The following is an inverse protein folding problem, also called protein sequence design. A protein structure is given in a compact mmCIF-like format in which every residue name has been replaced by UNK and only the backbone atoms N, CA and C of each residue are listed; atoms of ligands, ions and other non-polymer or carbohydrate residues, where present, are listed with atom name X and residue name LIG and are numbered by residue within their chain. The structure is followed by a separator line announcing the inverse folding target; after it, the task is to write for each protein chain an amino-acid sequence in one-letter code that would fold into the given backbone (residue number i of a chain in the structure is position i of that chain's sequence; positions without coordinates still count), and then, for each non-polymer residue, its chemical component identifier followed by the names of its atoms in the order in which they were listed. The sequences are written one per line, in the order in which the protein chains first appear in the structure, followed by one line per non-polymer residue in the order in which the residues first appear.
data_IF_854328659113
#
_entry.id   IF_854328659113
#
_cell.length_a   1.000
_cell.length_b   1.000
_cell.length_c   1.000
_cell.angle_alpha   90.00
_cell.angle_beta   90.00
_cell.angle_gamma   90.00
#
_symmetry.space_group_name_H-M   'P 1'
#
loop_
_entity.id
_entity.type
_entity.pdbx_description
1 polymer ?
#
# COMPACT_ATOMS: atom_id res chain seq x y z
N UNK A 1 13.42 1.23 -18.14
CA UNK A 1 12.70 0.66 -17.26
C UNK A 1 13.57 0.13 -15.97
N UNK A 2 12.50 0.37 -15.01
CA UNK A 2 13.14 0.06 -13.51
C UNK A 2 12.83 -1.58 -13.44
N UNK A 3 14.00 -1.97 -12.59
CA UNK A 3 13.53 -3.74 -11.87
C UNK A 3 11.97 -3.72 -11.12
N UNK A 4 11.94 -2.55 -10.41
CA UNK A 4 11.06 -2.73 -9.22
C UNK A 4 9.66 -2.65 -9.90
N UNK A 5 9.54 -2.12 -11.48
CA UNK A 5 8.23 -1.93 -11.76
C UNK A 5 7.89 -3.50 -12.60
N UNK A 6 9.09 -3.89 -12.97
CA UNK A 6 8.70 -5.35 -13.71
C UNK A 6 8.77 -6.00 -12.46
N UNK A 7 8.93 -5.79 -10.82
CA UNK A 7 8.70 -6.63 -10.06
C UNK A 7 7.53 -6.36 -9.89
N UNK A 8 7.10 -5.43 -9.82
CA UNK A 8 5.05 -4.67 -9.08
C UNK A 8 4.44 -5.39 -10.56
N UNK A 9 4.76 -5.62 -11.80
CA UNK A 9 3.84 -5.67 -13.04
C UNK A 9 3.55 -7.39 -12.60
N UNK A 10 4.55 -8.03 -11.83
CA UNK A 10 3.75 -9.58 -11.58
C UNK A 10 3.39 -9.94 -10.52
N UNK A 11 2.79 -8.78 -9.32
CA UNK A 11 2.21 -8.92 -8.42
C UNK A 11 0.84 -8.25 -8.52
N UNK A 12 1.00 -7.04 -9.17
CA UNK A 12 -0.32 -6.01 -9.42
C UNK A 12 -0.84 -6.13 -10.66
N UNK A 13 -2.06 -5.72 -10.76
CA UNK A 13 -2.56 -5.62 -11.89
C UNK A 13 -2.96 -4.26 -12.75
N UNK A 14 -3.05 -4.03 -13.65
CA UNK A 14 -2.97 -3.34 -14.48
C UNK A 14 -3.85 -2.18 -13.67
N UNK A 15 -5.01 -2.18 -13.03
CA UNK A 15 -6.25 -1.51 -12.27
C UNK A 15 -5.55 -0.99 -10.81
N UNK A 16 -4.31 -0.80 -10.49
CA UNK A 16 -3.84 -0.62 -9.44
C UNK A 16 -3.91 1.23 -8.96
N UNK A 17 -4.36 1.25 -8.25
CA UNK A 17 -4.85 2.79 -7.71
C UNK A 17 -3.85 2.89 -6.29
N UNK A 18 -3.14 4.31 -6.37
CA UNK A 18 -3.07 4.71 -4.95
C UNK A 18 -4.02 5.18 -4.30
N UNK A 19 -5.02 4.64 -3.39
CA UNK A 19 -5.77 5.48 -2.44
C UNK A 19 -5.69 6.54 -1.66
N UNK A 20 -4.41 6.56 -0.92
CA UNK A 20 -4.01 7.46 -0.22
C UNK A 20 -2.42 7.43 0.34
N UNK A 21 -1.52 7.88 0.79
CA UNK A 21 -0.40 8.49 0.52
C UNK A 21 0.15 9.52 1.96
N UNK A 22 0.97 8.82 2.78
CA UNK A 22 2.01 9.60 3.96
C UNK A 22 3.61 9.56 3.80
N UNK A 23 3.93 10.10 3.33
CA UNK A 23 5.61 9.65 3.16
C UNK A 23 5.84 8.69 2.42
N UNK A 24 6.28 7.39 3.10
CA UNK A 24 6.65 6.38 2.45
C UNK A 24 5.39 5.05 2.45
N UNK A 25 4.37 5.37 2.97
CA UNK A 25 3.54 4.47 3.80
C UNK A 25 2.23 5.04 2.78
N UNK A 26 1.88 3.97 1.71
CA UNK A 26 1.12 3.67 1.04
C UNK A 26 0.05 2.88 0.90
N UNK A 27 -1.05 3.41 0.51
CA UNK A 27 -2.58 2.17 0.61
C UNK A 27 -3.13 1.94 -0.93
N UNK A 28 -2.95 1.28 -1.68
CA UNK A 28 -3.30 0.56 -2.54
C UNK A 28 -4.46 0.10 -2.78
N UNK A 29 -4.92 -0.13 -3.38
CA UNK A 29 -6.60 -0.88 -4.09
C UNK A 29 -5.70 -1.41 -6.25
N UNK A 30 -5.89 -2.75 -5.72
CA UNK A 30 -5.79 -3.65 -6.79
C UNK A 30 -7.25 -4.44 -7.32
N UNK A 31 -7.22 -4.65 -8.41
CA UNK A 31 -8.93 -5.46 -9.43
C UNK A 31 -8.07 -6.51 -9.58
N UNK A 32 -7.55 -7.51 -9.40
CA UNK A 32 -7.37 -8.63 -10.49
C UNK A 32 -8.52 -9.34 -10.14
N UNK A 33 -9.23 -9.90 -11.50
CA UNK A 33 -10.40 -10.37 -11.97
C UNK A 33 -11.31 -10.02 -11.47
N UNK A 34 -11.46 -8.45 -11.29
CA UNK A 34 -12.46 -7.35 -10.28
C UNK A 34 -12.69 -7.63 -9.48
N UNK A 35 -12.00 -7.99 -9.01
CA UNK A 35 -11.98 -8.37 -7.33
C UNK A 35 -11.13 -7.51 -6.35
N UNK A 36 -11.32 -6.54 -5.44
CA UNK A 36 -10.87 -5.81 -5.40
C UNK A 36 -9.80 -5.92 -4.19
N UNK A 37 -8.58 -5.61 -4.17
CA UNK A 37 -7.79 -6.13 -2.96
C UNK A 37 -6.72 -5.08 -2.52
N UNK A 38 -6.48 -5.07 -1.38
CA UNK A 38 -5.85 -3.75 -0.85
C UNK A 38 -4.35 -4.45 -0.10
N UNK A 39 -3.28 -3.05 -0.36
CA UNK A 39 -1.97 -3.27 0.06
C UNK A 39 -2.03 -2.41 0.97
N UNK A 40 -1.26 -2.08 1.64
CA UNK A 40 -0.25 -1.17 2.43
C UNK A 40 1.15 -1.46 2.39
N UNK A 41 1.85 -0.60 1.98
CA UNK A 41 3.54 -0.50 1.01
C UNK A 41 3.71 0.57 2.19
N UNK A 42 5.17 -0.40 2.55
CA UNK A 42 6.25 0.84 3.64
C UNK A 42 7.47 0.89 2.97
N UNK A 43 8.41 1.61 2.20
CA UNK A 43 9.51 2.28 1.39
C UNK A 43 9.66 0.94 0.64
N UNK A 44 8.63 0.87 0.15
CA UNK A 44 8.40 -0.10 -1.38
C UNK A 44 8.37 -1.51 -0.95
N UNK A 45 7.65 -1.70 0.16
CA UNK A 45 7.58 -2.97 0.60
C UNK A 45 6.18 -3.43 0.36
N UNK A 46 5.48 -4.61 0.24
CA UNK A 46 4.19 -4.65 0.53
C UNK A 46 4.25 -4.99 2.06
N UNK A 47 3.39 -4.58 2.78
CA UNK A 47 3.47 -4.96 4.34
C UNK A 47 2.47 -5.70 4.96
N UNK A 48 1.06 -5.61 4.20
CA UNK A 48 -0.02 -6.45 4.26
C UNK A 48 -0.56 -6.21 3.47
N UNK A 49 -1.55 -7.07 2.97
CA UNK A 49 -2.78 -7.02 2.08
C UNK A 49 -4.13 -7.79 2.57
N UNK A 50 -5.42 -7.47 2.41
CA UNK A 50 -6.46 -7.72 2.53
C UNK A 50 -7.11 -6.73 2.28
N UNK A 51 -8.37 -6.53 3.17
CA UNK A 51 -9.55 -6.12 3.31
C UNK A 51 -9.33 -4.54 3.14
N UNK A 52 -10.18 -3.45 2.58
CA UNK A 52 -9.92 -2.42 2.65
C UNK A 52 -10.23 -1.81 4.46
N UNK A 53 -11.54 -2.48 4.95
CA UNK A 53 -11.01 -1.91 6.38
C UNK A 53 -9.80 -2.22 6.88
N UNK A 54 -9.31 -3.35 7.18
CA UNK A 54 -8.10 -4.22 7.93
C UNK A 54 -6.91 -3.08 6.91
N UNK A 55 -6.82 -2.77 5.75
CA UNK A 55 -5.98 -2.13 5.23
C UNK A 55 -5.76 -0.68 6.17
N UNK A 56 -7.10 -0.35 5.59
CA UNK A 56 -6.82 1.34 6.34
C UNK A 56 -7.06 1.54 7.79
N UNK A 57 -7.22 0.25 8.49
CA UNK A 57 -6.82 0.92 9.88
C UNK A 57 -5.25 0.59 10.42
N UNK A 58 -4.45 -0.54 9.62
CA UNK A 58 -3.26 -0.70 9.63
C UNK A 58 -2.71 0.48 8.88
N UNK A 59 -3.14 1.22 7.85
CA UNK A 59 -2.52 2.62 7.21
C UNK A 59 -2.59 3.46 7.81
N UNK A 60 -3.56 3.68 9.08
CA UNK A 60 -3.54 4.77 9.90
C UNK A 60 -3.42 4.53 10.87
N UNK A 61 -2.58 3.73 11.38
CA UNK A 61 -1.68 3.20 12.24
C UNK A 61 -0.04 3.16 12.13
N UNK A 62 0.30 2.84 10.88
CA UNK A 62 1.47 2.91 10.69
C UNK A 62 2.09 4.65 10.33
N UNK A 63 0.55 5.92 9.66
CA UNK A 63 0.89 6.88 9.77
C UNK A 63 0.81 7.56 10.94
N UNK A 64 0.23 7.27 12.24
CA UNK A 64 0.33 7.60 13.47
C UNK A 64 1.70 7.23 14.48
N UNK A 65 2.50 5.97 13.72
CA UNK A 65 3.30 5.79 14.34
C UNK A 65 4.84 6.85 13.75
N UNK A 66 4.28 6.68 12.76
CA UNK A 66 5.65 7.71 11.52
C UNK A 66 5.54 9.44 12.23
N UNK A 67 4.24 9.74 12.11
CA UNK A 67 4.55 10.79 13.45
C UNK A 67 4.66 10.93 14.33
N UNK A 68 4.13 10.23 15.25
CA UNK A 68 4.38 10.28 16.48
C UNK A 68 6.09 10.22 16.94
N UNK A 69 6.34 8.93 15.49
CA UNK A 69 7.93 9.28 15.54
C UNK A 69 8.49 10.50 15.63
N UNK A 70 8.17 10.96 14.60
CA UNK A 70 8.83 11.99 13.90
C UNK A 70 8.79 13.26 14.91
N UNK A 71 7.63 13.61 15.80
CA UNK A 71 7.69 14.79 16.52
C UNK A 71 8.44 14.02 18.01
N UNK A 72 8.43 13.25 17.96
CA UNK A 72 9.75 12.79 19.36
C UNK A 72 10.78 13.14 19.18
#
# INVERSE_FOLDING_TARGET
MTISQGQFAGFFSRNIRCIDSTGQIHLYMDRPNQTPVYFVMIAGKVRHRGSYKHCRELFNRYTRWATEGAAS
#
